data_IF_707592580639
#
_entry.id   IF_707592580639
#
_cell.length_a   1.000
_cell.length_b   1.000
_cell.length_c   1.000
_cell.angle_alpha   90.00
_cell.angle_beta   90.00
_cell.angle_gamma   90.00
#
_symmetry.space_group_name_H-M   'P 1'
#
loop_
_entity.id
_entity.type
_entity.pdbx_description
1 polymer ?
#
# COMPACT_ATOMS: atom_id res chain seq x y z
N UNK A 1 4.47 -1.08 0.02
CA UNK A 1 3.25 -0.49 0.62
C UNK A 1 1.98 0.32 0.66
N UNK A 2 0.97 -0.33 0.70
CA UNK A 2 -0.30 0.49 0.34
C UNK A 2 -1.11 1.65 1.82
N UNK A 3 -1.13 2.62 0.72
CA UNK A 3 -1.37 3.73 1.14
C UNK A 3 -2.90 4.33 2.00
N UNK A 4 -3.77 3.45 1.20
CA UNK A 4 -5.57 3.63 1.39
C UNK A 4 -6.07 2.12 0.18
N UNK A 5 -7.18 1.52 1.36
CA UNK A 5 -7.94 0.95 0.89
C UNK A 5 -9.45 0.80 1.16
N UNK A 6 -10.13 -0.12 -0.02
CA UNK A 6 -11.72 -0.44 0.44
C UNK A 6 -11.67 -1.61 -0.03
N UNK A 7 -12.90 -2.22 1.33
CA UNK A 7 -12.82 -3.41 1.32
C UNK A 7 -14.31 -3.48 1.53
N UNK A 8 -14.72 -4.76 1.18
CA UNK A 8 -16.65 -5.10 0.98
C UNK A 8 -17.58 -4.38 0.17
N UNK A 9 -17.27 -4.56 -1.06
CA UNK A 9 -17.42 -3.86 -2.32
C UNK A 9 -18.02 -5.34 -2.95
N UNK A 10 -19.96 -5.59 -3.08
CA UNK A 10 -20.27 -6.54 -3.69
C UNK A 10 -19.23 -6.75 -5.23
N UNK A 11 -18.91 -7.93 -5.35
CA UNK A 11 -18.60 -8.92 -6.27
C UNK A 11 -19.17 -8.69 -7.71
N UNK A 12 -20.24 -8.43 -7.35
CA UNK A 12 -20.82 -8.20 -8.90
C UNK A 12 -21.28 -6.79 -9.50
N UNK A 13 -20.34 -5.71 -9.12
CA UNK A 13 -19.96 -4.22 -9.21
C UNK A 13 -18.89 -4.50 -9.80
N UNK A 14 -18.42 -3.80 -11.27
CA UNK A 14 -17.10 -3.34 -11.66
C UNK A 14 -16.43 -2.11 -11.23
N UNK A 15 -14.90 -2.12 -10.79
CA UNK A 15 -14.40 -1.55 -10.20
C UNK A 15 -14.72 0.18 -10.45
N UNK A 16 -15.21 0.35 -11.10
CA UNK A 16 -15.26 1.97 -11.84
C UNK A 16 -16.67 1.93 -11.04
N UNK A 17 -17.50 1.72 -10.86
CA UNK A 17 -19.00 1.55 -9.94
C UNK A 17 -18.42 1.40 -8.51
N UNK A 18 -17.78 0.11 -7.86
CA UNK A 18 -17.21 0.17 -6.79
C UNK A 18 -16.42 1.97 -5.91
N UNK A 19 -15.35 2.22 -7.30
CA UNK A 19 -14.52 3.52 -6.96
C UNK A 19 -15.59 4.50 -7.10
N UNK A 20 -16.82 4.61 -7.36
CA UNK A 20 -17.68 6.06 -7.77
C UNK A 20 -18.32 6.45 -6.60
N UNK A 21 -18.69 4.86 -5.75
CA UNK A 21 -19.13 5.00 -4.58
C UNK A 21 -18.56 4.99 -2.85
N UNK A 22 -16.78 4.56 -2.91
CA UNK A 22 -15.82 4.64 -2.27
C UNK A 22 -15.75 6.03 -1.67
N UNK A 23 -15.67 5.75 -0.43
CA UNK A 23 -14.75 6.59 0.68
C UNK A 23 -13.52 6.91 -0.06
N UNK A 24 -13.01 6.39 -1.03
CA UNK A 24 -11.47 6.93 -1.68
C UNK A 24 -12.17 7.75 -2.45
N UNK A 25 -12.73 7.80 -3.19
CA UNK A 25 -13.25 9.06 -4.03
C UNK A 25 -13.77 10.25 -3.62
N UNK A 26 -14.72 10.23 -2.56
CA UNK A 26 -14.52 11.73 -1.80
C UNK A 26 -13.15 12.14 -1.34
N UNK A 27 -12.55 11.40 -0.82
CA UNK A 27 -11.24 11.74 0.02
C UNK A 27 -10.46 12.35 -1.18
N UNK A 28 -10.13 12.14 -2.58
CA UNK A 28 -9.32 12.46 -3.58
C UNK A 28 -10.02 13.49 -4.20
N UNK A 29 -11.53 13.54 -4.13
CA UNK A 29 -11.91 14.82 -4.84
C UNK A 29 -11.92 16.00 -4.08
N UNK A 30 -12.03 15.73 -2.51
CA UNK A 30 -12.11 16.30 -1.21
C UNK A 30 -10.71 17.08 -0.72
N UNK A 31 -9.66 16.35 -1.34
CA UNK A 31 -8.56 16.75 -0.56
C UNK A 31 -7.03 17.33 -1.55
N UNK A 32 -7.54 18.51 -2.72
CA UNK A 32 -6.52 18.42 -3.16
C UNK A 32 -5.32 18.77 -2.83
N UNK A 33 -5.01 19.22 -1.65
CA UNK A 33 -4.17 19.50 -1.00
C UNK A 33 -3.03 18.39 -0.78
N UNK A 34 -3.88 17.16 -0.91
CA UNK A 34 -2.71 16.17 -0.46
C UNK A 34 -1.85 15.56 -2.00
N UNK A 35 -2.22 16.66 -3.02
CA UNK A 35 -1.96 15.99 -4.26
C UNK A 35 -1.04 17.57 -4.86
N UNK A 36 0.20 17.30 -5.71
CA UNK A 36 1.59 18.54 -6.40
C UNK A 36 0.44 19.33 -6.62
N UNK A 37 0.86 20.80 -6.46
CA UNK A 37 0.07 21.97 -7.29
C UNK A 37 0.19 21.66 -8.47
N UNK A 38 -0.85 22.32 -9.27
CA UNK A 38 -0.65 22.03 -10.54
C UNK A 38 0.31 23.12 -11.34
N UNK A 39 0.85 24.16 -10.07
CA UNK A 39 1.62 25.50 -10.90
C UNK A 39 3.14 25.07 -10.49
N UNK A 40 3.25 24.38 -9.48
CA UNK A 40 4.83 24.08 -9.36
C UNK A 40 5.81 23.13 -10.62
N UNK A 41 5.46 23.00 -11.51
CA UNK A 41 5.85 21.95 -12.61
C UNK A 41 7.02 23.36 -13.51
N UNK A 42 6.95 24.80 -12.78
CA UNK A 42 8.01 25.30 -13.57
C UNK A 42 9.38 24.81 -13.38
N UNK A 43 9.77 24.25 -14.03
CA UNK A 43 11.20 23.69 -14.22
C UNK A 43 11.82 22.74 -13.20
N UNK A 44 11.99 21.47 -13.48
CA UNK A 44 13.04 20.50 -13.25
C UNK A 44 14.46 21.37 -13.96
N UNK A 45 15.32 21.23 -13.43
CA UNK A 45 16.71 21.70 -13.77
C UNK A 45 17.80 21.63 -15.02
N UNK A 46 16.90 20.43 -15.97
CA UNK A 46 17.73 19.58 -16.74
C UNK A 46 17.08 19.46 -18.13
N UNK A 47 15.77 19.74 -17.45
CA UNK A 47 14.56 19.06 -18.65
C UNK A 47 14.70 19.96 -20.02
N UNK A 48 14.98 19.95 -21.35
CA UNK A 48 15.19 20.61 -22.49
C UNK A 48 13.76 20.48 -23.27
N UNK A 49 12.70 20.17 -22.67
CA UNK A 49 11.26 19.80 -23.08
C UNK A 49 10.79 20.67 -22.06
N UNK A 50 9.58 21.31 -22.56
CA UNK A 50 8.42 22.00 -22.10
C UNK A 50 7.83 20.71 -21.14
N UNK A 51 7.55 20.33 -19.95
CA UNK A 51 6.63 19.28 -19.32
C UNK A 51 5.31 19.94 -19.66
N UNK A 52 4.81 19.29 -20.68
CA UNK A 52 3.36 19.71 -20.61
C UNK A 52 2.71 19.92 -19.50
N UNK A 53 1.76 20.26 -19.51
CA UNK A 53 1.49 20.59 -18.31
C UNK A 53 -0.33 19.79 -17.89
N UNK A 54 0.27 18.24 -17.22
CA UNK A 54 -0.63 17.59 -17.21
C UNK A 54 -0.52 16.90 -15.68
N UNK A 55 -0.95 17.55 -15.00
CA UNK A 55 -0.33 16.86 -13.00
C UNK A 55 -1.96 15.91 -13.22
N UNK A 56 -1.51 14.73 -13.33
CA UNK A 56 -1.98 13.54 -13.54
C UNK A 56 -1.69 12.94 -12.11
N UNK A 57 -2.04 12.97 -11.34
CA UNK A 57 -2.23 12.61 -9.74
C UNK A 57 -2.15 10.75 -9.69
N UNK A 58 -3.18 10.70 -10.79
CA UNK A 58 -3.45 8.71 -10.14
C UNK A 58 -3.68 8.02 -11.44
N UNK A 59 -2.81 7.28 -11.81
CA UNK A 59 -3.26 6.33 -12.94
C UNK A 59 -4.30 5.22 -12.61
N UNK A 60 -5.41 5.20 -13.61
CA UNK A 60 -5.84 4.17 -13.62
C UNK A 60 -6.53 3.47 -14.26
N UNK A 61 -6.96 2.33 -14.19
CA UNK A 61 -7.20 1.54 -15.68
C UNK A 61 -8.44 1.58 -16.50
N UNK A 62 -8.54 1.27 -17.81
CA UNK A 62 -8.94 1.35 -19.06
C UNK A 62 -11.17 1.45 -18.64
N UNK A 63 -11.31 0.90 -17.43
CA UNK A 63 -12.85 0.97 -16.98
C UNK A 63 -12.86 1.88 -16.08
N UNK A 64 -12.36 3.06 -15.68
CA UNK A 64 -12.27 4.06 -15.20
C UNK A 64 -12.70 5.45 -16.07
N UNK A 65 -13.64 6.62 -15.32
CA UNK A 65 -13.83 7.38 -16.52
C UNK A 65 -12.50 8.16 -16.24
N UNK A 66 -12.11 9.14 -17.45
CA UNK A 66 -11.80 9.65 -17.50
C UNK A 66 -11.85 11.38 -16.46
N UNK A 67 -11.34 11.40 -15.62
CA UNK A 67 -10.94 13.08 -14.43
C UNK A 67 -10.30 13.53 -14.77
N UNK A 68 -10.42 14.69 -13.89
CA UNK A 68 -9.52 15.60 -13.17
C UNK A 68 -8.18 15.47 -12.76
N UNK A 69 -8.17 14.32 -12.30
CA UNK A 69 -6.71 13.44 -11.60
C UNK A 69 -6.73 11.90 -11.90
N UNK A 70 -7.44 11.29 -13.09
CA UNK A 70 -7.57 10.41 -13.34
C UNK A 70 -7.00 10.62 -14.80
N UNK A 71 -5.71 9.25 -14.96
CA UNK A 71 -5.32 9.01 -16.42
C UNK A 71 -5.49 7.53 -16.86
N UNK A 72 -6.07 7.28 -17.80
CA UNK A 72 -6.21 5.98 -18.19
C UNK A 72 -5.01 5.87 -19.44
N UNK A 73 -4.64 4.81 -19.60
CA UNK A 73 -3.62 4.16 -20.62
C UNK A 73 -4.70 4.80 -22.27
N UNK A 74 -3.81 5.22 -23.22
CA UNK A 74 -4.33 5.53 -24.24
C UNK A 74 -4.81 3.67 -25.14
N UNK A 75 -5.87 3.84 -25.32
CA UNK A 75 -6.53 2.29 -26.53
C UNK A 75 -5.93 2.32 -27.27
N UNK A 76 -5.80 0.83 -27.36
CA UNK A 76 -4.69 0.40 -28.37
C UNK A 76 -4.74 0.85 -29.45
N UNK A 77 -6.14 0.53 -30.04
CA UNK A 77 -6.11 1.29 -31.57
C UNK A 77 -6.40 3.08 -31.66
N UNK A 78 -5.53 3.48 -30.66
CA UNK A 78 -5.10 4.76 -30.95
C UNK A 78 -4.11 5.49 -30.48
N UNK A 79 -2.92 4.17 -30.22
CA UNK A 79 -2.02 4.36 -29.46
C UNK A 79 -0.64 4.46 -30.93
N UNK A 80 -0.66 4.64 -31.69
CA UNK A 80 0.03 4.41 -33.11
C UNK A 80 1.35 5.38 -32.78
N UNK A 81 1.41 6.67 -32.31
CA UNK A 81 1.66 7.75 -31.92
C UNK A 81 2.87 7.07 -31.34
N UNK A 82 4.47 7.42 -31.25
CA UNK A 82 5.60 7.05 -30.33
C UNK A 82 5.16 6.99 -29.07
N UNK A 83 5.11 8.59 -29.17
CA UNK A 83 4.90 8.82 -27.40
C UNK A 83 3.93 8.50 -26.49
N UNK A 84 2.18 7.90 -27.03
CA UNK A 84 1.43 7.07 -26.68
C UNK A 84 1.82 5.69 -26.14
N UNK A 85 2.59 5.18 -27.44
CA UNK A 85 3.40 4.38 -26.63
C UNK A 85 4.28 3.80 -25.97
N UNK A 86 4.96 4.93 -25.38
CA UNK A 86 5.97 5.37 -24.16
C UNK A 86 5.14 5.50 -23.06
N UNK A 87 4.23 6.46 -23.13
CA UNK A 87 3.52 6.36 -22.55
C UNK A 87 2.54 5.01 -21.75
N UNK A 88 1.75 4.25 -22.49
CA UNK A 88 1.18 3.18 -22.22
C UNK A 88 2.37 2.21 -21.63
N UNK A 89 3.95 1.99 -22.29
CA UNK A 89 4.49 1.13 -21.66
C UNK A 89 5.12 1.57 -20.32
N UNK A 90 4.74 3.13 -20.00
CA UNK A 90 4.96 3.40 -18.71
C UNK A 90 3.82 3.13 -17.72
N UNK A 91 2.68 3.10 -18.13
CA UNK A 91 2.27 2.45 -17.46
C UNK A 91 1.27 1.23 -17.47
N UNK A 92 1.69 0.52 -18.27
CA UNK A 92 2.06 -0.82 -17.86
C UNK A 92 2.84 -1.30 -16.74
N UNK A 93 4.14 -0.57 -17.29
CA UNK A 93 4.97 -0.34 -15.79
C UNK A 93 4.42 -0.33 -14.02
N UNK A 94 3.83 0.56 -14.53
CA UNK A 94 3.35 1.19 -12.94
C UNK A 94 2.06 -0.12 -12.17
N UNK A 95 1.35 -0.92 -13.74
CA UNK A 95 0.17 -2.08 -13.16
C UNK A 95 1.23 -2.94 -12.66
N UNK A 96 2.32 -3.24 -13.04
CA UNK A 96 2.88 -4.55 -12.72
C UNK A 96 3.76 -4.52 -11.76
N UNK A 97 4.16 -3.18 -11.02
CA UNK A 97 4.66 -2.79 -9.50
C UNK A 97 3.30 -3.10 -8.68
N UNK A 98 2.00 -2.69 -9.17
CA UNK A 98 0.61 -2.94 -8.20
C UNK A 98 0.50 -4.25 -8.22
N UNK A 99 0.50 -4.88 -9.41
CA UNK A 99 0.43 -6.59 -9.53
C UNK A 99 1.46 -7.15 -8.72
N UNK A 100 2.36 -6.99 -8.99
CA UNK A 100 3.49 -7.31 -8.13
C UNK A 100 3.71 -7.76 -6.35
N UNK A 101 2.88 -6.26 -5.91
CA UNK A 101 2.53 -5.69 -4.50
C UNK A 101 1.55 -6.76 -4.17
N UNK A 102 0.15 -7.26 -5.16
CA UNK A 102 -0.99 -7.62 -4.52
C UNK A 102 -0.17 -9.44 -4.62
N UNK A 103 0.43 -9.34 -5.39
CA UNK A 103 0.83 -11.01 -5.72
C UNK A 103 1.70 -11.22 -4.20
N UNK A 104 2.62 -10.54 -3.85
CA UNK A 104 3.44 -10.69 -2.75
C UNK A 104 2.80 -10.68 -1.49
N UNK A 105 1.50 -9.72 -1.54
CA UNK A 105 0.69 -9.94 -0.22
C UNK A 105 -0.20 -11.50 -0.14
N UNK A 106 -0.86 -11.82 -1.46
CA UNK A 106 -1.45 -12.73 -1.27
C UNK A 106 -0.41 -14.11 -0.94
N UNK A 107 0.59 -13.96 -1.56
CA UNK A 107 1.87 -15.15 -1.41
C UNK A 107 2.06 -15.17 0.33
N UNK A 108 2.31 -13.98 0.87
CA UNK A 108 2.29 -13.55 2.37
C UNK A 108 0.95 -14.66 2.91
N UNK A 109 0.41 -14.24 2.73
CA UNK A 109 -1.29 -14.57 3.34
C UNK A 109 -2.06 -15.77 2.58
N UNK A 110 -1.72 -16.81 2.82
CA UNK A 110 -1.95 -17.96 1.92
C UNK A 110 -3.67 -17.85 2.03
N UNK A 111 -4.36 -17.38 2.98
CA UNK A 111 -5.96 -17.20 3.20
C UNK A 111 -6.37 -16.06 2.24
N UNK A 112 -5.62 -15.61 1.37
CA UNK A 112 -6.40 -14.61 0.34
C UNK A 112 -6.37 -15.50 -1.30
N UNK A 113 -5.74 -16.37 -0.91
CA UNK A 113 -5.82 -17.50 -2.24
C UNK A 113 -6.84 -18.33 -2.01
N UNK A 114 -7.65 -18.58 -1.42
CA UNK A 114 -8.76 -19.25 -1.30
C UNK A 114 -9.67 -18.57 -0.59
N UNK A 115 -10.56 -19.57 -0.92
CA UNK A 115 -12.10 -18.48 -0.43
C UNK A 115 -12.60 -18.40 0.76
N UNK A 116 -12.58 -16.99 1.51
CA UNK A 116 -12.91 -16.85 3.18
C UNK A 116 -14.46 -17.51 3.02
N UNK A 117 -14.31 -18.68 3.98
CA UNK A 117 -16.02 -19.12 4.63
C UNK A 117 -16.42 -18.43 6.12
N UNK A 118 -16.48 -17.31 5.41
CA UNK A 118 -17.16 -16.23 6.80
C UNK A 118 -17.76 -15.52 6.36
N UNK A 119 -18.90 -14.65 7.29
CA UNK A 119 -19.80 -13.85 7.01
C UNK A 119 -18.78 -12.36 6.31
N UNK A 120 -19.15 -11.77 5.27
CA UNK A 120 -18.70 -10.90 4.56
C UNK A 120 -18.24 -9.80 5.14
N UNK A 121 -18.61 -9.12 6.62
CA UNK A 121 -18.38 -8.38 7.24
C UNK A 121 -17.08 -8.69 7.98
N UNK A 122 -16.62 -9.84 8.57
CA UNK A 122 -15.93 -10.72 9.61
C UNK A 122 -15.22 -10.48 8.09
N UNK A 123 -14.92 -11.31 7.15
CA UNK A 123 -13.59 -11.26 5.97
C UNK A 123 -13.62 -10.11 5.38
N UNK A 124 -13.83 -9.06 5.79
CA UNK A 124 -13.60 -7.36 5.26
C UNK A 124 -12.80 -7.15 6.47
N UNK A 125 -12.73 -7.68 7.63
CA UNK A 125 -12.16 -6.81 8.75
C UNK A 125 -10.68 -7.70 9.11
N UNK A 126 -10.68 -9.16 8.29
CA UNK A 126 -9.69 -10.12 8.53
C UNK A 126 -8.93 -9.78 7.44
N UNK A 127 -9.17 -9.13 6.13
CA UNK A 127 -8.66 -8.53 5.16
C UNK A 127 -7.81 -7.34 5.20
N UNK A 128 -8.74 -6.62 6.25
CA UNK A 128 -8.29 -4.87 6.65
C UNK A 128 -7.08 -5.32 7.39
N UNK A 129 -7.20 -5.96 8.46
CA UNK A 129 -6.07 -6.51 9.03
C UNK A 129 -4.79 -7.08 8.38
N UNK A 130 -5.06 -8.20 7.31
CA UNK A 130 -3.57 -8.59 6.22
C UNK A 130 -2.93 -7.18 5.69
N UNK A 131 -3.91 -5.96 5.41
CA UNK A 131 -3.43 -5.43 4.78
C UNK A 131 -2.24 -4.53 5.69
N UNK A 132 -2.99 -4.09 6.75
CA UNK A 132 -2.08 -3.55 7.97
C UNK A 132 -0.94 -4.24 8.52
N UNK A 133 -0.60 -5.15 8.56
CA UNK A 133 0.10 -6.10 8.83
C UNK A 133 1.23 -6.39 7.93
N UNK A 134 0.66 -6.26 6.40
CA UNK A 134 1.59 -6.15 5.24
C UNK A 134 2.40 -5.17 5.20
N UNK A 135 1.86 -4.00 5.59
CA UNK A 135 2.32 -2.69 6.13
C UNK A 135 3.14 -2.83 6.53
N UNK A 136 3.29 -3.43 8.36
CA UNK A 136 3.90 -3.34 9.12
C UNK A 136 5.44 -4.58 8.54
N UNK A 137 4.90 -5.37 8.36
CA UNK A 137 6.24 -6.10 7.82
C UNK A 137 7.42 -5.75 7.17
N UNK A 138 6.70 -4.54 5.86
CA UNK A 138 7.26 -4.15 4.99
C UNK A 138 8.51 -3.29 5.45
N UNK A 139 7.54 -2.28 6.63
CA UNK A 139 8.16 -1.23 7.54
C UNK A 139 9.59 -2.08 8.40
N UNK A 140 9.21 -2.86 9.06
CA UNK A 140 10.35 -3.42 9.82
C UNK A 140 11.62 -4.37 8.57
N UNK A 141 11.20 -4.51 7.59
CA UNK A 141 12.33 -5.17 6.55
C UNK A 141 12.80 -4.02 6.56
N UNK A 142 12.20 -2.93 6.07
CA UNK A 142 12.96 -1.19 5.42
C UNK A 142 13.88 -0.86 6.51
N UNK A 143 13.63 -0.54 7.94
CA UNK A 143 14.15 -0.44 8.90
C UNK A 143 15.68 -1.81 9.17
N UNK A 144 15.43 -2.69 9.42
CA UNK A 144 16.12 -3.70 9.05
C UNK A 144 17.59 -3.51 8.26
N UNK A 145 16.87 -3.22 6.91
CA UNK A 145 18.22 -3.24 5.89
C UNK A 145 18.53 -1.93 5.60
N UNK A 146 18.08 -0.96 6.29
CA UNK A 146 18.87 0.45 6.82
C UNK A 146 19.28 0.37 7.88
N UNK A 147 19.42 -0.46 8.71
CA UNK A 147 19.87 -1.00 10.50
C UNK A 147 21.66 -1.58 9.63
N UNK A 148 21.10 -2.77 8.64
CA UNK A 148 22.22 -3.36 7.66
C UNK A 148 23.28 -2.53 7.20
N UNK A 149 22.79 -1.32 6.90
CA UNK A 149 23.45 -0.67 6.04
C UNK A 149 24.76 0.45 6.98
N UNK A 150 23.69 0.83 8.45
CA UNK A 150 24.85 1.48 9.04
C UNK A 150 25.61 0.71 9.31
N UNK A 151 26.73 2.26 10.30
CA UNK A 151 27.90 1.52 11.22
C UNK A 151 27.67 1.23 12.41
N UNK A 152 28.00 0.03 13.10
CA UNK A 152 27.64 -0.74 14.43
C UNK A 152 27.61 0.18 15.55
N UNK A 153 27.83 1.24 15.61
CA UNK A 153 27.75 2.49 16.66
C UNK A 153 26.53 2.77 16.47
N UNK A 154 25.77 3.39 15.53
CA UNK A 154 25.01 3.73 15.31
C UNK A 154 23.30 2.77 15.50
N UNK A 155 23.57 1.47 15.33
CA UNK A 155 22.66 0.58 15.89
C UNK A 155 22.47 0.40 17.15
N UNK A 156 23.27 0.50 17.83
CA UNK A 156 23.36 0.57 19.21
C UNK A 156 22.35 1.80 20.04
N UNK A 157 22.91 3.02 19.42
CA UNK A 157 21.68 3.94 19.59
C UNK A 157 20.46 3.69 19.23
N UNK A 158 20.15 3.10 18.42
CA UNK A 158 18.88 3.33 17.86
C UNK A 158 17.91 2.15 18.47
N UNK A 159 18.67 1.47 19.11
CA UNK A 159 17.65 0.50 20.23
C UNK A 159 17.42 1.32 21.25
N UNK A 160 16.84 1.75 21.58
CA UNK A 160 16.18 2.26 23.31
C UNK A 160 15.05 1.68 23.55
N UNK A 161 14.34 0.70 22.85
CA UNK A 161 13.91 -0.15 23.83
C UNK A 161 14.06 -1.78 23.98
N UNK A 162 15.02 -1.91 25.13
CA UNK A 162 14.95 -3.29 25.27
C UNK A 162 13.71 -4.42 25.82
N UNK A 163 13.98 -5.63 24.56
CA UNK A 163 12.40 -6.20 24.49
C UNK A 163 12.15 -6.79 25.30
N UNK A 164 11.61 -6.20 27.14
CA UNK A 164 10.82 -6.08 27.99
C UNK A 164 9.81 -7.73 28.10
N UNK A 165 10.15 -8.04 26.97
CA UNK A 165 8.93 -9.64 26.20
C UNK A 165 9.68 -10.89 27.65
N UNK A 166 11.54 -10.62 27.73
CA UNK A 166 11.73 -11.69 28.61
C UNK A 166 11.74 -11.56 30.23
N UNK A 167 11.35 -10.33 30.27
CA UNK A 167 11.39 -10.08 31.93
C UNK A 167 10.08 -10.61 32.34
N UNK A 168 8.82 -10.22 31.50
CA UNK A 168 7.54 -10.39 31.70
C UNK A 168 7.02 -11.76 31.58
N UNK A 169 8.17 -12.56 31.02
CA UNK A 169 7.80 -13.70 31.27
C UNK A 169 8.76 -14.72 31.70
N UNK A 170 9.23 -14.16 32.55
CA UNK A 170 10.23 -14.59 33.67
C UNK A 170 9.34 -14.43 35.08
N UNK A 171 8.93 -13.06 35.14
CA UNK A 171 8.44 -12.69 36.08
C UNK A 171 6.92 -13.30 36.21
N UNK A 172 5.85 -14.10 35.21
CA UNK A 172 4.79 -14.88 34.78
C UNK A 172 4.97 -15.92 35.57
N UNK A 173 6.47 -16.45 35.16
CA UNK A 173 6.69 -17.97 35.35
C UNK A 173 7.18 -18.01 36.87
N UNK A 174 7.39 -16.88 37.39
CA UNK A 174 7.74 -16.63 38.91
C UNK A 174 6.79 -17.03 39.53
N UNK A 175 6.00 -16.38 39.29
CA UNK A 175 4.45 -16.31 40.12
C UNK A 175 3.60 -17.30 39.71
N UNK A 176 3.74 -18.28 38.57
CA UNK A 176 2.98 -19.73 38.59
C UNK A 176 3.69 -20.11 39.27
N UNK A 177 4.95 -20.31 39.48
CA UNK A 177 5.62 -21.12 40.38
C UNK A 177 5.61 -21.27 41.69
N UNK A 178 5.38 -19.60 42.16
CA UNK A 178 5.27 -19.67 43.53
C UNK A 178 3.35 -19.73 44.15
N UNK A 179 2.76 -19.98 43.07
CA UNK A 179 1.44 -20.40 43.02
C UNK A 179 1.23 -21.98 43.16
N UNK A 180 1.84 -22.65 42.65
CA UNK A 180 1.76 -24.18 42.44
C UNK A 180 2.62 -25.17 44.13
N UNK A 181 3.37 -23.96 44.67
CA UNK A 181 4.02 -24.50 45.88
C UNK A 181 3.44 -24.53 47.53
N UNK A 182 2.16 -23.35 46.96
CA UNK A 182 0.91 -23.15 48.03
C UNK A 182 0.11 -24.19 48.31
N UNK A 183 -0.21 -25.07 47.37
CA UNK A 183 -1.20 -25.60 47.60
C UNK A 183 -1.18 -27.25 48.14
N UNK A 184 0.32 -27.64 48.78
CA UNK A 184 0.28 -28.93 49.37
C UNK A 184 0.14 -28.36 51.34
#
# INVERSE_FOLDING_TARGET
>A
MLLAFDVGAPGREGDAGVHTRSNIRTLIDNNDRLFLPRETWKCWPSAAVPLRKTTVDVLVDCGFAQGHRFVRPYKRARSDAPGKRRFNAKHSGVRRVVESTFCMLSRRFGLLQSSIQMEPSHAADVVVSLLVLHNLILGWRMQSREAEGLPSEILRELHPLEDRSQEVEEEVRSAVQVELIRVD
#
